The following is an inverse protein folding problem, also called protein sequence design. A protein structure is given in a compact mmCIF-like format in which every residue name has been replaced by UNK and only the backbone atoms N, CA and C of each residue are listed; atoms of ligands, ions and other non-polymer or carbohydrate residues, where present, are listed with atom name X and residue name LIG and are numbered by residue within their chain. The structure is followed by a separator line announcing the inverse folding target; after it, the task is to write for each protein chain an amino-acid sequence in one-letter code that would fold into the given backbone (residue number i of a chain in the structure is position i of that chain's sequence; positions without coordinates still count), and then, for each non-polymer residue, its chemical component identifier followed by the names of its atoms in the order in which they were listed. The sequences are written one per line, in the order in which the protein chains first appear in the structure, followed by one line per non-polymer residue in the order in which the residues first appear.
data_IF_160744348733
#
_entry.id   IF_160744348733
#
_cell.length_a   1.000
_cell.length_b   1.000
_cell.length_c   1.000
_cell.angle_alpha   90.00
_cell.angle_beta   90.00
_cell.angle_gamma   90.00
#
_symmetry.space_group_name_H-M   'P 1'
#
loop_
_entity.id
_entity.type
_entity.pdbx_description
1 polymer ?
#
# COMPACT_ATOMS: atom_id res chain seq x y z
N UNK A 1 -7.68 -14.45 -13.23
CA UNK A 1 -7.35 -13.35 -12.09
C UNK A 1 -6.90 -11.80 -12.75
N UNK A 2 -5.26 -12.34 -12.70
CA UNK A 2 -4.41 -11.14 -12.75
C UNK A 2 -4.46 -10.29 -14.16
N UNK A 3 -4.55 -11.24 -14.72
CA UNK A 3 -4.44 -10.39 -16.53
C UNK A 3 -6.13 -9.70 -16.52
N UNK A 4 -7.28 -10.21 -15.94
CA UNK A 4 -8.31 -9.39 -15.61
C UNK A 4 -8.34 -7.68 -15.12
N UNK A 5 -7.31 -7.77 -13.96
CA UNK A 5 -7.10 -6.79 -13.06
C UNK A 5 -6.19 -6.17 -13.78
N UNK A 6 -5.22 -6.72 -14.25
CA UNK A 6 -4.36 -5.85 -15.50
C UNK A 6 -5.31 -4.93 -16.48
N UNK A 7 -6.43 -5.54 -17.22
CA UNK A 7 -7.55 -4.98 -18.15
C UNK A 7 -8.10 -3.97 -17.64
N UNK A 8 -8.14 -4.26 -16.05
CA UNK A 8 -9.41 -3.45 -15.56
C UNK A 8 -8.65 -2.19 -14.74
N UNK A 9 -6.98 -1.49 -15.56
CA UNK A 9 -6.30 -0.83 -15.02
C UNK A 9 -5.70 -1.01 -13.59
N UNK A 10 -5.87 -2.28 -12.92
CA UNK A 10 -5.21 -2.48 -11.89
C UNK A 10 -3.32 -2.38 -12.26
N UNK A 11 -2.51 -1.85 -11.26
CA UNK A 11 -0.82 -2.13 -11.24
C UNK A 11 -0.79 -2.59 -10.49
N UNK A 12 -1.24 -2.76 -9.05
CA UNK A 12 -0.91 -3.53 -7.86
C UNK A 12 -1.72 -4.27 -7.48
N UNK A 13 -1.82 -5.55 -6.48
CA UNK A 13 -2.42 -6.01 -5.94
C UNK A 13 -1.84 -6.55 -4.79
N UNK A 14 -3.17 -6.75 -3.51
CA UNK A 14 -2.59 -7.31 -2.36
C UNK A 14 -4.11 -7.12 -1.66
N UNK A 15 -4.08 -7.71 -0.46
CA UNK A 15 -4.79 -8.54 0.15
C UNK A 15 -6.24 -7.66 1.28
N UNK A 16 -5.16 -6.55 1.46
CA UNK A 16 -5.78 -5.79 3.29
C UNK A 16 -6.41 -4.55 2.69
N UNK A 17 -5.64 -3.49 1.97
CA UNK A 17 -6.09 -2.21 1.43
C UNK A 17 -7.23 -1.95 1.51
N UNK A 18 -8.35 -2.81 0.69
CA UNK A 18 -9.95 -2.42 0.41
C UNK A 18 -10.69 -2.20 1.50
N UNK A 19 -10.79 -2.75 2.15
CA UNK A 19 -11.96 -2.89 3.44
C UNK A 19 -11.06 -1.99 4.71
N UNK A 20 -9.73 -1.46 4.70
CA UNK A 20 -9.46 -0.64 5.39
C UNK A 20 -9.40 0.64 4.95
N UNK A 21 -9.58 0.71 3.85
CA UNK A 21 -9.39 2.29 3.21
C UNK A 21 -11.09 2.80 3.32
N UNK A 22 -11.76 1.70 3.01
CA UNK A 22 -13.39 2.16 3.09
C UNK A 22 -13.73 2.60 4.77
N UNK A 23 -12.80 1.56 5.79
CA UNK A 23 -13.63 2.33 7.00
C UNK A 23 -12.84 3.53 7.91
N UNK A 24 -11.17 3.42 7.59
CA UNK A 24 -10.98 4.72 7.98
C UNK A 24 -11.34 5.84 7.09
N UNK A 25 -12.22 5.67 5.95
CA UNK A 25 -12.88 7.00 5.41
C UNK A 25 -13.94 7.03 6.71
N UNK A 26 -15.10 6.15 6.55
CA UNK A 26 -16.00 5.99 7.79
C UNK A 26 -15.82 6.40 8.94
N UNK A 27 -14.35 6.63 9.76
CA UNK A 27 -14.25 6.89 10.82
C UNK A 27 -13.74 8.71 10.49
N UNK A 28 -13.72 9.11 9.54
CA UNK A 28 -13.48 10.59 8.99
C UNK A 28 -11.80 11.02 9.46
N UNK A 29 -11.01 9.57 8.81
CA UNK A 29 -9.73 9.53 8.92
C UNK A 29 -9.00 9.57 7.75
N UNK A 30 -7.75 10.65 8.02
CA UNK A 30 -7.29 10.54 6.48
C UNK A 30 -6.06 9.49 5.65
N UNK A 31 -6.48 8.81 4.97
CA UNK A 31 -5.76 7.79 5.15
C UNK A 31 -4.74 7.67 3.89
N UNK A 32 -3.48 6.71 3.97
CA UNK A 32 -2.84 6.28 2.36
C UNK A 32 -2.01 5.27 2.97
N UNK A 33 -1.75 4.73 2.10
CA UNK A 33 -1.02 3.43 1.74
C UNK A 33 0.72 3.38 1.43
N UNK A 34 1.59 3.15 1.63
CA UNK A 34 3.05 2.85 0.91
C UNK A 34 2.81 1.01 0.73
N UNK A 35 2.94 1.12 -0.28
CA UNK A 35 2.77 -0.40 -0.75
C UNK A 35 4.35 -1.03 -1.16
N UNK A 36 4.87 -2.09 -0.70
CA UNK A 36 6.03 -2.92 -1.11
C UNK A 36 6.12 -3.70 -1.99
N UNK A 37 6.47 -3.50 -3.15
CA UNK A 37 6.45 -4.57 -4.86
C UNK A 37 7.10 -5.74 -4.43
N UNK A 38 7.22 -7.20 -3.44
CA UNK A 38 7.27 -8.09 -3.64
C UNK A 38 7.71 -9.13 -4.26
N UNK A 39 6.74 -9.35 -5.58
CA UNK A 39 6.90 -10.08 -6.67
C UNK A 39 6.14 -9.30 -7.66
N UNK A 40 6.32 -10.81 -8.75
CA UNK A 40 5.33 -10.51 -9.94
C UNK A 40 4.15 -11.28 -9.72
N UNK A 41 2.97 -10.50 -9.02
CA UNK A 41 1.71 -11.72 -8.65
C UNK A 41 1.67 -12.91 -9.98
N UNK A 42 0.12 -13.89 -10.01
CA UNK A 42 0.53 -15.24 -9.75
C UNK A 42 0.10 -15.07 -11.30
N UNK A 43 1.04 -15.57 -12.19
CA UNK A 43 0.85 -15.47 -13.76
C UNK A 43 1.66 -14.74 -14.47
N UNK A 44 2.12 -13.71 -13.44
CA UNK A 44 3.65 -13.14 -14.42
C UNK A 44 4.79 -13.39 -13.87
N UNK A 45 4.99 -14.40 -13.07
CA UNK A 45 6.29 -15.26 -13.06
C UNK A 45 6.02 -16.88 -12.66
N UNK A 46 6.65 -17.82 -12.46
CA UNK A 46 6.69 -18.94 -12.44
C UNK A 46 5.83 -19.36 -11.32
N UNK A 47 6.57 -18.79 -9.86
CA UNK A 47 5.86 -19.36 -8.89
C UNK A 47 5.80 -18.24 -7.88
N UNK A 48 4.81 -18.09 -6.80
CA UNK A 48 5.06 -17.08 -5.57
C UNK A 48 5.24 -17.53 -4.46
N UNK A 49 6.36 -17.30 -3.63
CA UNK A 49 6.37 -18.16 -2.44
C UNK A 49 6.37 -17.01 -0.82
N UNK A 50 6.09 -17.34 0.19
CA UNK A 50 6.08 -16.44 1.48
C UNK A 50 7.23 -15.97 1.89
N UNK A 51 8.57 -17.21 1.40
CA UNK A 51 9.69 -16.64 1.60
C UNK A 51 10.63 -15.66 0.84
N UNK A 52 9.85 -15.21 -0.17
CA UNK A 52 10.73 -14.66 -1.08
C UNK A 52 9.67 -12.93 -0.58
N UNK A 53 8.37 -13.16 -0.45
CA UNK A 53 8.09 -11.93 0.03
C UNK A 53 9.00 -11.19 1.31
N UNK A 54 9.46 -11.81 2.42
CA UNK A 54 10.20 -11.66 3.81
C UNK A 54 11.27 -11.14 2.79
N UNK A 55 12.30 -12.15 2.35
CA UNK A 55 12.82 -11.87 1.93
C UNK A 55 13.42 -10.21 1.75
N UNK A 56 12.38 -10.31 0.57
CA UNK A 56 12.14 -8.73 -0.31
C UNK A 56 12.27 -7.26 0.93
N UNK A 57 10.97 -7.95 1.75
CA UNK A 57 10.44 -7.09 3.42
C UNK A 57 12.25 -6.76 3.85
N UNK A 58 12.93 -7.66 3.89
CA UNK A 58 13.94 -7.71 5.11
C UNK A 58 14.86 -6.55 3.95
N UNK A 59 15.30 -6.95 3.30
CA UNK A 59 15.93 -6.06 2.30
C UNK A 59 15.46 -4.56 2.11
N UNK A 60 14.58 -4.24 2.73
CA UNK A 60 13.90 -2.62 2.55
C UNK A 60 13.14 -2.35 3.84
N UNK A 61 13.27 -3.03 4.60
CA UNK A 61 12.59 -2.32 6.29
C UNK A 61 13.27 -1.01 6.52
N UNK A 62 14.43 -1.06 6.64
CA UNK A 62 15.57 0.60 6.84
C UNK A 62 14.86 1.90 5.90
N UNK A 63 14.78 1.36 4.87
CA UNK A 63 14.41 2.17 3.79
C UNK A 63 13.11 2.66 4.26
N UNK A 64 12.16 1.83 4.07
CA UNK A 64 10.54 1.75 4.72
C UNK A 64 10.57 3.10 6.02
N UNK A 65 10.96 2.59 6.86
CA UNK A 65 11.30 3.07 7.97
C UNK A 65 11.71 4.54 7.84
N UNK A 66 13.02 5.01 7.06
CA UNK A 66 13.08 6.15 7.17
C UNK A 66 12.56 7.12 6.03
N UNK A 67 11.77 6.24 5.10
CA UNK A 67 10.59 6.89 4.58
C UNK A 67 9.52 7.62 5.41
N UNK A 68 8.68 6.74 6.57
CA UNK A 68 7.91 6.91 7.26
C UNK A 68 8.09 7.85 8.37
N UNK A 69 9.34 7.88 8.46
CA UNK A 69 10.38 9.26 9.62
C UNK A 69 10.03 10.12 9.01
N UNK A 70 10.31 10.47 7.54
CA UNK A 70 10.33 11.67 6.65
C UNK A 70 9.02 11.87 6.44
N UNK A 71 8.34 11.25 6.42
CA UNK A 71 6.98 11.16 5.90
C UNK A 71 5.98 11.73 7.07
N UNK A 72 6.48 11.38 8.43
CA UNK A 72 6.00 12.11 9.52
C UNK A 72 6.50 13.45 9.92
N UNK A 73 7.49 13.62 9.29
CA UNK A 73 8.03 15.30 9.50
C UNK A 73 7.41 15.98 8.77
N UNK A 74 7.01 15.83 7.50
CA UNK A 74 5.87 16.27 6.72
C UNK A 74 4.39 16.61 6.77
N UNK A 75 3.95 15.38 7.44
CA UNK A 75 2.38 15.39 7.69
C UNK A 75 1.93 16.73 8.28
N UNK A 76 2.74 16.88 9.95
CA UNK A 76 2.22 17.83 10.72
C UNK A 76 1.60 19.21 10.21
N UNK A 77 1.83 19.48 8.61
CA UNK A 77 1.61 20.29 8.06
C UNK A 77 0.21 19.73 6.75
N UNK A 78 0.05 18.79 6.75
CA UNK A 78 -1.18 18.78 6.05
C UNK A 78 -3.11 18.85 6.71
N UNK A 79 -2.81 19.61 7.73
CA UNK A 79 -4.38 19.40 8.61
C UNK A 79 -5.46 19.59 7.46
N UNK A 80 -5.36 20.58 6.47
CA UNK A 80 -6.43 21.80 6.30
C UNK A 80 -7.09 21.00 4.60
N UNK A 81 -6.29 19.99 4.08
CA UNK A 81 -6.46 19.49 2.84
C UNK A 81 -7.11 18.43 2.67
N UNK A 82 -7.62 17.46 3.73
CA UNK A 82 -8.29 16.66 3.59
C UNK A 82 -10.00 16.58 3.89
N UNK A 83 -10.43 16.05 2.80
CA UNK A 83 -11.96 16.13 2.99
C UNK A 83 -12.78 14.77 3.51
N UNK A 84 -11.73 14.21 4.29
CA UNK A 84 -12.32 12.56 5.03
C UNK A 84 -13.14 13.07 6.00
N UNK A 85 -12.80 14.05 6.79
CA UNK A 85 -14.38 14.62 7.93
C UNK A 85 -15.63 15.11 7.32
N UNK A 86 -16.07 15.47 5.87
CA UNK A 86 -17.22 15.59 5.38
C UNK A 86 -18.11 14.82 4.75
N UNK A 87 -18.07 13.53 4.63
CA UNK A 87 -18.57 11.95 4.64
C UNK A 87 -19.36 11.86 5.75
#
# INVERSE_FOLDING_TARGET
EINAFRILGGTLVGMTSASECILARELGMCYSTICLVTNFAAGMQDKISVSEVFKVFEGKIMGLRKLIGKVLEQIAYVSDKCNCKKV
#
